data_IF_093641066121
#
_entry.id   IF_093641066121
#
_cell.length_a   1.000
_cell.length_b   1.000
_cell.length_c   1.000
_cell.angle_alpha   90.00
_cell.angle_beta   90.00
_cell.angle_gamma   90.00
#
_symmetry.space_group_name_H-M   'P 1'
#
loop_
_entity.id
_entity.type
_entity.pdbx_description
1 polymer ?
#
# COMPACT_ATOMS: atom_id res chain seq x y z
N UNK A 1 17.11 26.16 23.42
CA UNK A 1 17.12 24.82 22.10
C UNK A 1 16.35 24.82 21.07
N UNK A 2 17.04 24.16 20.11
CA UNK A 2 16.15 24.28 18.93
C UNK A 2 14.70 23.37 19.10
N UNK A 3 13.29 23.46 19.46
CA UNK A 3 12.53 22.30 19.39
C UNK A 3 12.10 22.00 18.28
N UNK A 4 12.21 21.07 17.93
CA UNK A 4 11.87 19.73 16.80
C UNK A 4 10.03 20.69 16.95
N UNK A 5 10.15 21.02 15.66
CA UNK A 5 8.40 21.06 15.64
C UNK A 5 7.76 20.18 14.53
N UNK A 6 7.48 19.24 14.99
CA UNK A 6 7.21 17.90 14.47
C UNK A 6 5.72 18.49 13.53
N UNK A 7 5.55 18.48 12.10
CA UNK A 7 4.42 18.31 11.21
C UNK A 7 3.17 18.48 12.33
N UNK A 8 2.11 19.47 12.00
CA UNK A 8 0.53 19.10 12.27
C UNK A 8 0.04 17.65 11.97
N UNK A 9 0.43 17.59 10.62
CA UNK A 9 0.04 16.35 9.75
C UNK A 9 1.52 15.51 10.24
N UNK A 10 0.94 13.62 9.92
CA UNK A 10 2.13 13.17 10.12
C UNK A 10 2.43 12.40 8.64
N UNK A 11 3.06 11.46 8.45
CA UNK A 11 4.11 11.25 7.47
C UNK A 11 2.64 10.61 6.08
N UNK A 12 1.78 10.44 6.77
CA UNK A 12 0.68 9.31 5.99
C UNK A 12 -0.43 10.52 6.21
N UNK A 13 -0.36 11.75 5.83
CA UNK A 13 -1.45 12.42 5.62
C UNK A 13 -2.28 13.41 6.67
N UNK A 14 -2.45 11.99 8.47
CA UNK A 14 -3.26 12.41 8.58
C UNK A 14 -2.88 13.58 9.88
N UNK A 15 -3.69 14.56 10.38
CA UNK A 15 -4.04 15.23 11.02
C UNK A 15 -3.51 14.84 12.48
N UNK A 16 -2.35 15.45 13.21
CA UNK A 16 -2.49 15.63 15.10
C UNK A 16 -3.14 15.55 15.50
N UNK A 17 -3.86 15.38 16.74
CA UNK A 17 -4.65 16.10 17.21
C UNK A 17 -3.86 17.00 18.18
N UNK A 18 -4.78 18.26 18.49
CA UNK A 18 -4.00 19.41 19.36
C UNK A 18 -3.37 19.57 20.68
N UNK A 19 -3.64 18.04 21.24
CA UNK A 19 -3.42 17.87 22.35
C UNK A 19 -2.57 16.57 22.04
N UNK A 20 -1.73 16.71 20.86
CA UNK A 20 -0.48 15.57 21.14
C UNK A 20 0.67 15.73 21.62
N UNK A 21 1.26 14.66 21.87
CA UNK A 21 2.05 15.07 23.11
C UNK A 21 3.51 14.45 22.31
N UNK A 22 4.33 15.37 21.72
CA UNK A 22 5.30 15.71 20.79
C UNK A 22 6.82 14.93 21.51
N UNK A 23 6.15 15.44 22.66
CA UNK A 23 7.69 15.17 23.81
C UNK A 23 8.32 13.63 23.95
N UNK A 24 7.12 12.74 24.03
CA UNK A 24 6.82 11.01 23.83
C UNK A 24 6.86 10.71 22.96
N UNK A 25 6.55 11.19 21.97
CA UNK A 25 6.95 10.89 20.91
C UNK A 25 8.14 10.84 20.09
N UNK A 26 8.62 11.77 20.22
CA UNK A 26 9.75 12.63 20.06
C UNK A 26 11.38 11.03 20.71
N UNK A 27 10.81 10.70 22.22
CA UNK A 27 11.19 10.25 23.01
C UNK A 27 11.09 8.70 22.78
N UNK A 28 10.01 8.14 22.05
CA UNK A 28 9.48 6.90 21.51
C UNK A 28 10.21 7.13 20.15
N UNK A 29 10.45 7.62 19.63
CA UNK A 29 11.20 7.69 17.90
C UNK A 29 12.44 7.88 17.80
N UNK A 30 12.71 8.39 19.26
CA UNK A 30 14.80 8.32 19.18
C UNK A 30 15.28 6.88 19.22
N UNK A 31 14.20 5.96 19.88
CA UNK A 31 14.82 4.48 20.54
C UNK A 31 14.06 3.82 18.89
N UNK A 32 13.28 4.07 18.77
CA UNK A 32 12.50 3.13 17.86
C UNK A 32 13.45 3.54 16.49
N UNK A 33 13.82 4.49 15.84
CA UNK A 33 15.21 5.05 14.78
C UNK A 33 16.00 4.22 15.10
N UNK A 34 17.31 4.06 16.18
CA UNK A 34 17.70 3.25 16.26
C UNK A 34 17.72 1.71 16.14
N UNK A 35 16.72 1.48 16.50
CA UNK A 35 15.66 -0.34 16.25
C UNK A 35 16.26 -0.49 14.69
N UNK A 36 15.14 0.45 14.16
CA UNK A 36 15.08 0.97 12.62
C UNK A 36 16.05 0.69 11.95
N UNK A 37 17.62 1.52 12.01
CA UNK A 37 18.76 1.30 11.68
C UNK A 37 19.59 0.29 11.77
N UNK A 38 19.42 -0.34 12.93
CA UNK A 38 20.26 -1.54 12.97
C UNK A 38 19.18 -2.53 12.29
N UNK A 39 18.07 -2.74 11.85
CA UNK A 39 17.27 -3.40 10.93
C UNK A 39 17.52 -3.36 9.60
N UNK A 40 17.78 -2.47 9.08
CA UNK A 40 17.95 -1.85 7.96
C UNK A 40 19.57 -2.52 7.27
N UNK A 41 20.17 -2.19 8.26
CA UNK A 41 21.56 -2.97 7.72
C UNK A 41 21.80 -4.03 7.84
N UNK A 42 20.56 -4.90 8.59
CA UNK A 42 20.35 -6.12 8.59
C UNK A 42 19.84 -6.25 6.80
N UNK A 43 18.74 -5.78 6.58
CA UNK A 43 17.71 -6.21 5.70
C UNK A 43 18.67 -6.21 4.17
N UNK A 44 19.78 -4.71 4.13
CA UNK A 44 20.77 -4.54 3.17
C UNK A 44 21.86 -5.55 2.85
N UNK A 45 22.15 -6.82 4.28
CA UNK A 45 22.99 -7.35 4.24
C UNK A 45 22.25 -8.76 3.54
N UNK A 46 20.94 -8.87 3.40
CA UNK A 46 20.43 -10.26 2.91
C UNK A 46 20.07 -9.86 1.29
N UNK A 47 20.00 -8.94 1.20
CA UNK A 47 18.74 -8.57 -0.33
C UNK A 47 20.63 -8.25 -1.26
N UNK A 48 21.50 -7.19 -0.46
CA UNK A 48 22.72 -6.66 -1.75
C UNK A 48 23.46 -7.62 -1.93
N UNK A 49 23.64 -9.11 -1.05
CA UNK A 49 24.30 -9.87 -1.60
C UNK A 49 23.90 -10.86 -3.33
N UNK A 50 22.56 -9.78 -3.65
CA UNK A 50 23.08 -10.40 -5.33
C UNK A 50 21.82 -11.86 -5.32
N UNK A 51 21.55 -12.12 -3.90
CA UNK A 51 20.70 -13.55 -4.04
C UNK A 51 19.12 -12.98 -4.42
N UNK A 52 18.75 -13.87 -5.48
CA UNK A 52 17.32 -13.78 -6.08
C UNK A 52 16.48 -13.64 -4.84
N UNK A 53 15.47 -12.61 -4.87
CA UNK A 53 14.00 -12.20 -4.05
C UNK A 53 13.47 -13.90 -4.09
N UNK A 54 13.57 -15.10 -4.29
CA UNK A 54 13.17 -16.05 -4.37
C UNK A 54 12.34 -15.95 -2.99
N UNK A 55 10.87 -16.63 -2.71
CA UNK A 55 10.33 -16.70 -1.79
C UNK A 55 11.16 -17.83 -0.80
N UNK A 56 11.78 -17.38 0.67
CA UNK A 56 12.20 -18.51 1.00
C UNK A 56 12.03 -17.87 2.77
N UNK A 57 12.68 -18.48 4.09
CA UNK A 57 11.86 -18.44 5.21
C UNK A 57 12.70 -17.07 5.81
N UNK A 58 13.60 -16.61 5.06
CA UNK A 58 14.35 -15.63 5.18
C UNK A 58 13.73 -14.58 4.89
N UNK A 59 13.27 -14.31 3.63
CA UNK A 59 12.19 -13.23 3.13
C UNK A 59 10.95 -12.96 3.85
N UNK A 60 10.58 -14.42 4.06
CA UNK A 60 9.53 -14.08 5.09
C UNK A 60 9.52 -13.79 6.44
N UNK A 61 10.84 -14.11 7.00
CA UNK A 61 11.13 -13.59 8.43
C UNK A 61 11.05 -12.21 8.02
N UNK A 62 12.10 -11.46 7.07
CA UNK A 62 12.10 -10.00 6.98
C UNK A 62 11.09 -9.43 6.53
N UNK A 63 10.20 -10.05 5.80
CA UNK A 63 8.65 -9.65 5.09
C UNK A 63 7.83 -9.02 6.58
N UNK A 64 7.44 -10.25 7.60
CA UNK A 64 7.06 -10.19 9.20
C UNK A 64 7.69 -9.00 9.76
N UNK A 65 8.50 -8.83 9.68
CA UNK A 65 9.21 -7.44 10.18
C UNK A 65 9.13 -6.19 9.91
N UNK A 66 8.57 -6.30 8.72
CA UNK A 66 8.42 -4.77 8.26
C UNK A 66 9.14 -4.73 6.36
N UNK A 67 8.32 -4.51 5.80
CA UNK A 67 9.61 -3.76 4.61
C UNK A 67 9.57 -2.35 5.26
N UNK A 68 10.63 -2.12 5.49
CA UNK A 68 11.25 -0.84 6.15
C UNK A 68 11.27 0.26 5.15
N UNK A 69 11.01 1.38 4.88
CA UNK A 69 11.10 2.42 3.75
C UNK A 69 12.22 3.38 3.01
N UNK A 70 13.49 2.78 3.74
CA UNK A 70 14.73 3.24 3.15
C UNK A 70 15.33 1.90 2.38
N UNK A 71 14.67 1.12 2.11
CA UNK A 71 14.88 -0.39 1.07
C UNK A 71 13.93 0.06 0.08
N UNK A 72 14.01 1.42 -0.78
CA UNK A 72 13.10 1.31 -1.61
C UNK A 72 12.72 1.10 -2.95
N UNK A 73 13.90 0.90 -3.43
CA UNK A 73 13.84 -0.05 -4.69
C UNK A 73 13.88 -1.30 -5.16
N UNK A 74 14.23 -1.61 -3.78
CA UNK A 74 13.75 -2.97 -3.37
C UNK A 74 12.85 -3.71 -2.65
N UNK A 75 11.73 -2.71 -2.38
CA UNK A 75 10.72 -3.13 -1.88
C UNK A 75 9.96 -3.39 -2.86
N UNK A 76 9.88 -2.71 -3.81
CA UNK A 76 8.91 -2.83 -4.83
C UNK A 76 8.93 -3.93 -5.50
N UNK A 77 10.38 -4.43 -5.71
CA UNK A 77 10.69 -5.96 -6.33
C UNK A 77 10.19 -7.13 -5.24
N UNK A 78 10.36 -6.98 -4.03
CA UNK A 78 10.28 -7.64 -2.77
C UNK A 78 8.47 -7.71 -3.23
N UNK A 79 8.10 -6.81 -2.92
CA UNK A 79 6.25 -7.07 -3.10
C UNK A 79 5.94 -7.61 -4.04
N UNK A 80 6.15 -7.31 -5.32
CA UNK A 80 5.76 -7.65 -6.49
C UNK A 80 5.93 -9.39 -6.53
N UNK A 81 7.38 -9.29 -6.09
CA UNK A 81 7.37 -10.79 -6.10
C UNK A 81 6.69 -11.51 -5.02
N UNK A 82 7.05 -11.31 -3.60
CA UNK A 82 6.45 -12.26 -2.76
C UNK A 82 4.65 -12.17 -2.51
N UNK A 83 4.11 -11.13 -3.54
CA UNK A 83 2.75 -11.11 -3.49
C UNK A 83 2.50 -12.33 -4.70
N UNK A 84 3.18 -12.80 -5.61
CA UNK A 84 3.28 -13.28 -7.00
C UNK A 84 2.40 -12.42 -7.71
N UNK A 85 2.25 -11.45 -7.42
CA UNK A 85 1.79 -10.27 -8.63
C UNK A 85 2.26 -10.28 -9.59
N UNK A 86 3.48 -10.30 -10.44
CA UNK A 86 4.46 -10.78 -11.63
C UNK A 86 4.05 -11.76 -12.10
N UNK A 87 4.33 -13.42 -11.53
CA UNK A 87 3.63 -14.60 -12.56
C UNK A 87 2.14 -14.42 -12.70
N UNK A 88 0.87 -13.88 -11.94
CA UNK A 88 -0.54 -13.42 -12.31
C UNK A 88 -0.44 -12.47 -13.39
N UNK A 89 0.64 -11.80 -14.03
CA UNK A 89 0.76 -10.73 -14.84
C UNK A 89 1.02 -11.19 -16.10
N UNK A 90 2.23 -12.17 -15.83
CA UNK A 90 2.49 -12.62 -17.04
C UNK A 90 1.56 -14.14 -17.55
N UNK A 91 0.84 -14.61 -16.62
CA UNK A 91 -0.20 -15.68 -16.87
C UNK A 91 -1.14 -14.91 -17.51
N UNK A 92 -1.87 -14.00 -17.11
CA UNK A 92 -3.01 -13.20 -17.45
C UNK A 92 -3.20 -12.52 -18.22
N UNK A 93 -1.78 -11.55 -18.68
CA UNK A 93 -2.11 -10.77 -19.91
C UNK A 93 -2.22 -9.47 -18.94
N UNK A 94 -0.99 -8.33 -19.62
CA UNK A 94 -1.40 -6.94 -19.30
C UNK A 94 -2.70 -6.33 -19.45
N UNK A 95 -3.70 -6.88 -19.67
CA UNK A 95 -5.30 -6.05 -20.31
C UNK A 95 -5.98 -6.88 -19.28
N UNK A 96 -5.62 -7.37 -18.39
CA UNK A 96 -6.69 -8.39 -17.40
C UNK A 96 -7.34 -7.65 -16.20
N UNK A 97 -6.64 -6.61 -16.12
CA UNK A 97 -7.33 -5.61 -14.90
C UNK A 97 -8.35 -4.75 -15.90
N UNK A 98 -8.20 -4.51 -17.00
CA UNK A 98 -8.93 -3.91 -17.69
C UNK A 98 -10.23 -4.31 -18.14
N UNK A 99 -10.01 -6.00 -18.35
CA UNK A 99 -11.13 -6.68 -18.19
C UNK A 99 -12.06 -6.79 -17.55
N UNK A 100 -11.50 -7.23 -16.52
CA UNK A 100 -12.10 -6.83 -15.47
C UNK A 100 -13.21 -5.89 -14.99
N UNK A 101 -12.35 -4.52 -15.02
CA UNK A 101 -13.28 -3.51 -14.90
C UNK A 101 -14.70 -3.22 -15.94
N UNK A 102 -14.41 -3.72 -16.60
CA UNK A 102 -15.23 -3.68 -18.07
C UNK A 102 -16.21 -5.09 -18.37
N UNK A 103 -16.23 -6.15 -17.58
CA UNK A 103 -16.65 -7.22 -17.37
C UNK A 103 -18.28 -6.91 -16.51
N UNK A 104 -19.33 -7.55 -16.96
CA UNK A 104 -20.46 -7.52 -16.16
C UNK A 104 -20.25 -7.20 -14.73
N UNK A 105 -21.04 -6.10 -14.41
CA UNK A 105 -20.99 -5.77 -12.66
C UNK A 105 -22.43 -6.10 -12.04
N UNK A 106 -22.44 -6.23 -11.01
CA UNK A 106 -23.34 -6.58 -10.02
C UNK A 106 -23.87 -5.05 -9.44
N UNK A 107 -25.29 -4.25 -9.53
CA UNK A 107 -25.42 -3.08 -9.15
C UNK A 107 -25.59 -2.93 -7.41
N UNK A 108 -25.48 -4.00 -6.95
CA UNK A 108 -25.36 -3.70 -5.16
C UNK A 108 -24.39 -3.87 -4.91
N UNK A 109 -23.11 -4.38 -5.95
CA UNK A 109 -21.77 -4.45 -5.16
C UNK A 109 -21.28 -2.97 -4.91
N UNK A 110 -21.98 -2.42 -6.95
CA UNK A 110 -21.60 -0.90 -7.11
C UNK A 110 -21.67 0.12 -6.09
N UNK A 111 -23.28 0.05 -5.69
CA UNK A 111 -23.73 1.04 -4.51
C UNK A 111 -23.38 0.91 -3.53
N UNK A 112 -22.97 -0.67 -3.16
CA UNK A 112 -22.52 -0.88 -1.65
C UNK A 112 -20.88 -0.19 -1.60
N UNK A 113 -20.52 -0.48 -2.88
CA UNK A 113 -18.65 0.32 -2.59
C UNK A 113 -18.74 1.87 -2.71
N UNK A 114 -19.43 2.30 -4.06
CA UNK A 114 -19.89 3.79 -3.78
C UNK A 114 -20.31 4.67 -2.44
N UNK A 115 -21.28 4.50 -2.01
CA UNK A 115 -21.71 4.10 -0.54
C UNK A 115 -20.38 4.32 0.81
N UNK A 116 -20.00 3.33 0.26
CA UNK A 116 -18.60 3.40 1.74
C UNK A 116 -17.12 4.13 0.91
N UNK A 117 -16.88 4.86 0.06
CA UNK A 117 -15.83 6.07 -0.67
C UNK A 117 -15.89 7.00 0.05
N UNK A 118 -16.99 7.24 0.22
CA UNK A 118 -16.50 9.25 0.79
C UNK A 118 -16.65 8.62 2.36
N UNK A 119 -16.90 7.72 2.50
CA UNK A 119 -16.38 7.58 4.31
C UNK A 119 -14.79 6.99 4.42
N UNK A 120 -14.56 6.44 3.54
CA UNK A 120 -12.70 5.79 3.66
C UNK A 120 -11.81 6.68 4.08
N UNK A 121 -11.06 6.98 4.84
CA UNK A 121 -9.88 8.08 5.19
C UNK A 121 -10.42 9.89 4.66
N UNK A 122 -11.68 10.27 5.15
CA UNK A 122 -12.25 11.44 4.93
C UNK A 122 -11.02 12.61 4.99
N UNK A 123 -10.88 12.29 6.15
CA UNK A 123 -9.81 13.78 6.68
C UNK A 123 -8.62 13.78 6.34
N UNK A 124 -7.89 12.79 5.43
CA UNK A 124 -6.64 12.43 4.76
C UNK A 124 -6.23 13.77 3.86
N UNK A 125 -5.38 14.32 3.97
CA UNK A 125 -4.78 15.96 3.14
C UNK A 125 -4.19 15.35 1.97
N UNK A 126 -3.96 13.88 1.58
CA UNK A 126 -3.87 13.28 0.30
C UNK A 126 -4.73 13.25 -0.85
N UNK A 127 -5.69 12.60 0.29
CA UNK A 127 -7.21 12.46 -0.62
C UNK A 127 -8.30 13.71 -0.43
N UNK A 128 -7.93 14.40 0.09
CA UNK A 128 -9.27 15.32 0.58
C UNK A 128 -9.37 16.64 -0.92
N UNK A 129 -10.06 16.40 -1.94
CA UNK A 129 -10.40 16.76 -2.71
C UNK A 129 -10.02 16.00 -4.43
N UNK A 130 -9.26 15.00 -4.44
CA UNK A 130 -9.11 14.10 -5.51
C UNK A 130 -10.16 12.86 -5.88
N UNK A 131 -11.53 13.24 -6.74
CA UNK A 131 -11.65 12.57 -7.64
C UNK A 131 -11.60 11.16 -7.58
N UNK A 132 -9.87 11.39 -8.36
CA UNK A 132 -9.13 10.42 -8.98
C UNK A 132 -8.62 9.72 -7.75
N UNK A 133 -8.76 10.00 -6.66
CA UNK A 133 -8.09 8.65 -5.38
C UNK A 133 -9.44 8.05 -5.65
N UNK A 134 -10.74 8.83 -5.17
CA UNK A 134 -12.13 7.88 -5.35
C UNK A 134 -12.20 6.81 -6.44
N UNK A 135 -12.12 7.51 -7.66
CA UNK A 135 -12.19 6.60 -8.31
C UNK A 135 -11.35 5.56 -8.93
N UNK A 136 -9.86 5.35 -8.29
CA UNK A 136 -8.86 4.16 -8.16
C UNK A 136 -9.24 3.29 -7.19
N UNK A 137 -9.97 3.69 -6.12
CA UNK A 137 -10.30 2.85 -4.73
C UNK A 137 -11.58 2.32 -5.49
N UNK A 138 -12.64 2.67 -5.91
CA UNK A 138 -13.49 2.41 -6.88
C UNK A 138 -12.91 1.34 -7.68
N UNK A 139 -12.17 1.26 -8.84
CA UNK A 139 -11.59 0.83 -9.28
C UNK A 139 -11.38 -0.75 -9.13
N UNK A 140 -10.52 -0.26 -8.04
CA UNK A 140 -9.58 -1.97 -7.23
C UNK A 140 -10.52 -2.96 -6.76
N UNK A 141 -12.02 -2.14 -6.04
CA UNK A 141 -12.81 -2.74 -5.20
C UNK A 141 -13.51 -3.63 -6.44
N UNK A 142 -14.11 -2.90 -7.46
CA UNK A 142 -14.94 -3.81 -8.38
C UNK A 142 -14.02 -4.80 -9.19
N UNK A 143 -12.54 -4.60 -9.52
CA UNK A 143 -12.02 -5.30 -10.16
C UNK A 143 -11.95 -6.79 -8.92
N UNK A 144 -11.67 -6.61 -7.58
CA UNK A 144 -11.41 -7.67 -6.56
C UNK A 144 -12.59 -8.22 -7.01
N UNK A 145 -13.98 -7.71 -6.56
CA UNK A 145 -15.47 -8.41 -6.58
C UNK A 145 -15.75 -9.07 -7.73
N UNK A 146 -15.25 -8.50 -8.67
CA UNK A 146 -15.11 -9.27 -9.80
C UNK A 146 -14.10 -10.80 -10.04
N UNK A 147 -13.52 -10.35 -10.08
CA UNK A 147 -12.45 -11.56 -9.75
C UNK A 147 -12.56 -12.92 -8.68
N UNK A 148 -13.14 -12.48 -7.36
CA UNK A 148 -13.89 -12.91 -6.24
C UNK A 148 -15.07 -13.40 -6.14
N UNK A 149 -15.84 -13.96 -7.37
CA UNK A 149 -17.04 -13.77 -7.13
C UNK A 149 -18.05 -14.26 -5.80
N UNK A 150 -17.28 -15.36 -5.00
CA UNK A 150 -17.46 -15.96 -3.90
C UNK A 150 -17.70 -14.54 -3.19
N UNK A 151 -16.79 -14.25 -2.34
CA UNK A 151 -16.60 -13.28 -1.79
C UNK A 151 -17.37 -12.15 -1.94
N UNK A 152 -17.20 -11.57 -3.63
CA UNK A 152 -17.75 -10.22 -3.53
C UNK A 152 -16.76 -8.93 -2.74
N UNK A 153 -18.18 -8.05 -2.75
CA UNK A 153 -17.42 -6.92 -1.61
C UNK A 153 -18.08 -7.51 -0.06
N UNK A 154 -16.96 -6.92 1.01
CA UNK A 154 -17.36 -7.01 1.88
C UNK A 154 -17.01 -5.95 2.99
N UNK A 155 -17.81 -5.10 3.62
CA UNK A 155 -17.53 -3.75 4.19
C UNK A 155 -16.43 -3.77 4.81
N UNK A 156 -15.33 -2.73 4.99
CA UNK A 156 -14.24 -2.67 5.40
C UNK A 156 -12.93 -2.98 4.43
N UNK A 157 -13.36 -3.28 3.31
CA UNK A 157 -12.13 -3.71 2.51
C UNK A 157 -11.89 -2.51 1.89
N UNK A 158 -12.46 -1.57 1.59
CA UNK A 158 -12.03 0.30 1.09
C UNK A 158 -11.34 0.38 2.11
N UNK A 159 -10.92 0.37 3.75
CA UNK A 159 -10.26 0.61 4.35
C UNK A 159 -8.75 0.12 3.91
N UNK A 160 -8.91 -1.41 3.80
CA UNK A 160 -7.89 -1.97 3.51
C UNK A 160 -6.59 -1.69 2.06
N UNK A 161 -8.19 -1.26 0.99
CA UNK A 161 -7.32 -0.77 -0.15
C UNK A 161 -6.67 0.18 0.02
N UNK A 162 -7.48 1.35 0.71
CA UNK A 162 -7.00 2.60 0.48
C UNK A 162 -5.42 2.76 1.74
N UNK A 163 -5.80 2.10 2.80
CA UNK A 163 -4.14 1.56 3.34
C UNK A 163 -2.79 1.47 2.47
N UNK A 164 -3.64 0.20 2.08
CA UNK A 164 -2.40 -0.16 0.92
C UNK A 164 -1.87 1.28 -0.06
N UNK A 165 -2.69 1.62 -0.54
CA UNK A 165 -2.94 2.94 -1.69
C UNK A 165 -2.13 4.38 -1.03
N UNK A 166 -2.09 4.28 0.60
CA UNK A 166 -1.46 5.47 1.28
C UNK A 166 0.16 4.78 1.53
N UNK A 167 -0.17 3.43 2.39
CA UNK A 167 1.60 3.29 2.21
C UNK A 167 2.05 3.16 0.51
N UNK A 168 1.57 2.96 -0.44
CA UNK A 168 2.21 3.03 -1.64
C UNK A 168 2.77 4.63 -2.05
N UNK A 169 1.77 5.26 -2.03
CA UNK A 169 2.31 6.61 -1.81
C UNK A 169 3.18 7.87 -1.22
N UNK A 170 3.04 7.81 -0.12
CA UNK A 170 4.28 7.94 0.85
C UNK A 170 5.62 7.30 0.03
N UNK A 171 5.19 5.97 -0.73
CA UNK A 171 6.48 6.03 -1.13
C UNK A 171 6.75 5.94 -2.31
N UNK A 172 6.02 6.75 -3.22
CA UNK A 172 5.97 7.67 -4.47
C UNK A 172 6.56 9.03 -4.27
N UNK A 173 6.17 9.90 -3.11
CA UNK A 173 6.40 11.10 -3.24
C UNK A 173 8.02 11.45 -2.87
N UNK A 174 8.75 10.65 -2.03
CA UNK A 174 10.15 10.92 -1.80
C UNK A 174 11.02 9.70 -2.61
N UNK A 175 10.37 8.96 -3.97
CA UNK A 175 11.75 8.36 -4.76
C UNK A 175 11.85 8.64 -6.28
N UNK A 176 10.65 9.52 -6.67
CA UNK A 176 11.46 10.39 -7.76
C UNK A 176 10.41 9.54 -9.17
N UNK A 177 9.91 8.50 -8.77
CA UNK A 177 9.46 7.46 -9.70
C UNK A 177 7.77 8.05 -10.21
N UNK A 178 7.69 7.17 -11.45
CA UNK A 178 6.63 7.80 -12.38
C UNK A 178 5.09 7.04 -11.98
N UNK A 179 4.30 8.25 -12.11
CA UNK A 179 3.11 7.84 -11.52
C UNK A 179 2.68 6.89 -12.71
N UNK A 180 2.83 6.55 -13.65
CA UNK A 180 2.78 5.43 -15.04
C UNK A 180 3.09 4.55 -14.14
N UNK A 181 4.08 3.74 -13.59
CA UNK A 181 4.26 2.74 -13.17
C UNK A 181 3.50 2.20 -11.68
N UNK A 182 2.71 3.20 -10.84
CA UNK A 182 2.14 2.82 -9.89
C UNK A 182 0.60 2.24 -10.87
N UNK A 183 0.24 3.02 -11.97
CA UNK A 183 -1.23 2.70 -12.18
C UNK A 183 -1.35 1.28 -12.84
N UNK A 184 -0.34 1.09 -13.64
CA UNK A 184 -0.22 -0.33 -14.44
C UNK A 184 0.14 -1.39 -13.12
N UNK A 185 0.66 -0.96 -11.89
CA UNK A 185 1.34 -2.64 -11.11
C UNK A 185 0.41 -2.23 -9.84
N UNK A 186 -0.31 -1.31 -9.31
CA UNK A 186 -0.87 -0.97 -8.00
C UNK A 186 -2.02 -2.32 -7.73
N UNK A 187 -3.08 -2.45 -9.05
CA UNK A 187 -3.87 -3.03 -8.45
C UNK A 187 -3.67 -4.59 -8.83
N UNK A 188 -3.07 -4.68 -9.51
CA UNK A 188 -2.26 -6.52 -9.97
C UNK A 188 -1.77 -7.06 -8.47
N UNK A 189 -1.15 -6.29 -7.94
CA UNK A 189 -0.64 -6.66 -6.47
C UNK A 189 -1.45 -6.93 -5.17
N UNK A 190 -2.26 -5.79 -5.23
CA UNK A 190 -3.69 -6.19 -4.27
C UNK A 190 -4.64 -6.99 -4.89
N UNK A 191 -4.61 -7.24 -6.06
CA UNK A 191 -5.55 -8.53 -6.32
C UNK A 191 -4.71 -10.19 -6.12
N UNK A 192 -3.15 -9.96 -6.56
CA UNK A 192 -2.72 -10.94 -6.13
C UNK A 192 -2.56 -11.69 -4.39
N UNK A 193 -1.99 -10.19 -4.07
CA UNK A 193 -2.62 -10.47 -2.11
C UNK A 193 -3.95 -10.77 -1.52
N UNK A 194 -4.72 -10.71 -1.79
CA UNK A 194 -5.98 -10.87 -1.64
C UNK A 194 -6.62 -12.57 -2.60
N UNK A 195 -6.22 -12.86 -3.61
CA UNK A 195 -6.13 -14.25 -3.47
C UNK A 195 -5.48 -15.34 -2.89
N UNK A 196 -4.45 -15.22 -2.30
CA UNK A 196 -3.43 -16.05 -1.65
C UNK A 196 -3.61 -15.98 -0.15
N UNK A 197 -5.03 -15.44 0.77
CA UNK A 197 -5.31 -15.28 1.79
C UNK A 197 -6.92 -16.17 1.81
#
# INVERSE_FOLDING_TARGET
MARSFFSKVDEYGFERPDDFDYETYEDFMSQYLKVLAKELKNGLKLIGEGKSLKRNLTVKRYVRKGIREEHRGLAEDVWLTVSGAEALREEWGSDFYQRLLNGPMDQDIIDTVKTDLPRTFPDNIFFNAAETHQQQLFNILIAYAHDNKEVGYCQGLNYIADCCYLLQRVRTLRSGYSRCWWNRYYPTIILAQWRVS
#
